data_IF_828992012821
#
_entry.id   IF_828992012821
#
_cell.length_a   1.000
_cell.length_b   1.000
_cell.length_c   1.000
_cell.angle_alpha   90.00
_cell.angle_beta   90.00
_cell.angle_gamma   90.00
#
_symmetry.space_group_name_H-M   'P 1'
#
loop_
_entity.id
_entity.type
_entity.pdbx_description
1 polymer ?
#
# COMPACT_ATOMS: atom_id res chain seq x y z
N UNK A 1 11.34 11.52 -7.82
CA UNK A 1 10.69 11.12 -6.36
C UNK A 1 10.33 9.75 -6.49
N UNK A 2 10.09 9.08 -8.05
CA UNK A 2 10.12 7.71 -8.32
C UNK A 2 11.18 6.62 -8.08
N UNK A 3 12.12 7.24 -7.26
CA UNK A 3 12.99 5.90 -7.13
C UNK A 3 13.15 5.49 -5.15
N UNK A 4 12.57 6.36 -4.96
CA UNK A 4 12.03 5.42 -3.52
C UNK A 4 11.31 4.56 -3.07
N UNK A 5 10.58 3.90 -4.26
CA UNK A 5 10.09 3.10 -4.03
C UNK A 5 10.63 1.75 -4.77
N UNK A 6 11.23 1.95 -4.93
CA UNK A 6 12.49 0.78 -5.56
C UNK A 6 12.45 -0.40 -4.70
N UNK A 7 12.77 -0.09 -3.54
CA UNK A 7 12.88 -1.26 -2.41
C UNK A 7 11.89 -2.14 -2.02
N UNK A 8 11.04 -1.53 -2.21
CA UNK A 8 9.30 -2.17 -1.95
C UNK A 8 8.76 -2.80 -2.75
N UNK A 9 8.95 -2.60 -4.15
CA UNK A 9 8.93 -3.53 -5.22
C UNK A 9 10.22 -4.50 -5.61
N UNK A 10 11.02 -4.25 -5.40
CA UNK A 10 12.31 -4.96 -4.78
C UNK A 10 12.42 -5.88 -4.42
N UNK A 11 11.70 -6.25 -2.75
CA UNK A 11 11.56 -6.55 -1.65
C UNK A 11 9.90 -7.68 -2.36
N UNK A 12 8.92 -7.33 -2.92
CA UNK A 12 7.90 -7.82 -3.22
C UNK A 12 8.30 -8.71 -4.34
N UNK A 13 9.41 -8.33 -5.33
CA UNK A 13 9.91 -9.54 -6.48
C UNK A 13 10.89 -10.60 -6.18
N UNK A 14 11.20 -10.07 -4.75
CA UNK A 14 12.55 -10.93 -4.57
C UNK A 14 12.19 -11.80 -3.46
N UNK A 15 11.67 -11.92 -2.85
CA UNK A 15 10.94 -12.33 -1.79
C UNK A 15 9.64 -13.41 -1.34
N UNK A 16 8.92 -13.10 -2.87
CA UNK A 16 7.28 -13.19 -2.78
C UNK A 16 6.88 -13.31 -1.78
N UNK A 17 6.84 -12.25 -0.92
CA UNK A 17 6.10 -12.20 0.35
C UNK A 17 5.78 -11.27 0.81
N UNK A 18 4.14 -11.28 1.45
CA UNK A 18 3.27 -10.15 2.13
C UNK A 18 4.33 -8.94 3.00
N UNK A 19 4.14 -7.45 1.87
CA UNK A 19 4.88 -6.70 3.01
C UNK A 19 4.15 -5.90 3.53
N UNK A 20 4.21 -5.15 4.87
CA UNK A 20 3.41 -4.53 5.57
C UNK A 20 4.35 -2.74 5.93
N UNK A 21 4.16 -1.97 5.02
CA UNK A 21 4.47 -0.78 4.71
C UNK A 21 3.99 -0.32 5.65
N UNK A 22 4.21 0.78 6.65
CA UNK A 22 3.86 1.37 7.62
C UNK A 22 4.42 2.99 7.66
N UNK A 23 3.38 4.11 7.52
CA UNK A 23 3.96 5.33 7.32
C UNK A 23 2.59 6.13 7.82
N UNK A 24 3.20 7.57 7.19
CA UNK A 24 2.56 8.71 7.28
C UNK A 24 1.63 9.64 6.27
N UNK A 25 0.83 10.52 6.64
CA UNK A 25 0.63 11.13 5.12
C UNK A 25 1.21 12.40 5.44
N UNK A 26 1.76 12.96 4.32
CA UNK A 26 1.43 12.59 2.99
C UNK A 26 2.11 11.17 2.19
N UNK A 27 3.19 11.26 2.53
CA UNK A 27 4.37 10.25 2.16
C UNK A 27 3.32 8.99 1.63
N UNK A 28 2.19 8.33 2.49
CA UNK A 28 1.44 7.01 2.46
C UNK A 28 0.85 7.32 1.00
N UNK A 29 -0.23 8.48 1.19
CA UNK A 29 -0.72 8.68 0.34
C UNK A 29 -0.17 8.60 -1.28
N UNK A 30 1.37 9.47 -1.43
CA UNK A 30 2.01 9.52 -2.71
C UNK A 30 2.62 7.86 -2.75
N UNK A 31 2.79 6.80 -2.06
CA UNK A 31 2.79 5.38 -2.29
C UNK A 31 1.69 5.02 -2.90
N UNK A 32 0.51 4.89 -2.40
CA UNK A 32 -0.40 4.77 -3.53
C UNK A 32 -0.90 5.23 -4.41
N UNK A 33 -0.66 6.50 -4.53
CA UNK A 33 -0.84 7.31 -5.99
C UNK A 33 0.50 6.81 -7.19
N UNK A 34 1.47 6.05 -6.43
CA UNK A 34 2.27 5.85 -7.72
C UNK A 34 2.06 4.09 -7.64
N UNK A 35 1.70 3.31 -6.61
CA UNK A 35 1.50 1.85 -6.87
C UNK A 35 0.09 1.55 -7.65
N UNK A 36 -1.08 2.21 -7.02
CA UNK A 36 -2.15 1.92 -7.49
C UNK A 36 -3.00 3.00 -8.34
N UNK A 37 -2.09 4.28 -8.56
CA UNK A 37 -3.04 5.20 -9.45
C UNK A 37 -4.07 5.66 -8.55
N UNK A 38 -4.10 5.76 -7.41
CA UNK A 38 -5.42 5.92 -6.38
C UNK A 38 -5.31 7.14 -5.40
N UNK A 39 -5.19 8.48 -5.54
CA UNK A 39 -5.18 9.68 -4.44
C UNK A 39 -6.00 9.00 -2.93
N UNK A 40 -5.97 8.13 -2.46
CA UNK A 40 -6.66 7.97 -0.98
C UNK A 40 -6.12 8.70 0.41
N UNK A 41 -7.28 9.24 0.86
CA UNK A 41 -6.94 9.62 2.12
C UNK A 41 -7.53 8.46 3.18
N UNK A 42 -6.06 7.93 3.67
CA UNK A 42 -6.17 6.74 4.77
C UNK A 42 -6.59 7.33 6.07
N UNK A 43 -7.40 7.14 6.90
CA UNK A 43 -7.50 7.09 8.22
C UNK A 43 -6.56 6.84 9.10
N UNK A 44 -6.51 7.70 10.24
CA UNK A 44 -5.33 6.91 11.02
C UNK A 44 -5.72 5.44 11.84
N UNK A 45 -4.48 4.70 11.96
CA UNK A 45 -4.63 3.27 12.28
C UNK A 45 -5.44 3.00 11.09
N UNK A 46 -5.60 2.61 9.43
CA UNK A 46 -6.24 2.28 8.28
C UNK A 46 -5.01 1.66 7.93
N UNK A 47 -5.59 0.37 7.50
CA UNK A 47 -4.75 -0.95 6.44
C UNK A 47 -5.27 -0.78 5.21
N UNK A 48 -4.74 -0.55 4.40
CA UNK A 48 -5.18 -1.00 3.00
C UNK A 48 -4.64 -2.04 2.46
N UNK A 49 -5.23 -3.20 2.15
CA UNK A 49 -4.80 -4.09 1.21
C UNK A 49 -4.44 -3.94 -0.05
N UNK A 50 -3.48 -4.22 -0.62
CA UNK A 50 -3.27 -4.04 -1.72
C UNK A 50 -2.72 -5.94 -2.26
N UNK A 51 -3.41 -6.31 -3.72
CA UNK A 51 -2.49 -7.06 -4.98
C UNK A 51 -1.49 -6.64 -5.58
N UNK A 52 -0.21 -6.75 -5.61
CA UNK A 52 0.77 -6.24 -6.49
C UNK A 52 1.28 -6.80 -7.39
N UNK A 53 1.28 -6.31 -8.73
CA UNK A 53 1.69 -7.26 -9.84
C UNK A 53 2.81 -6.88 -10.19
N UNK A 54 3.68 -7.85 -9.94
CA UNK A 54 4.79 -7.65 -10.55
C UNK A 54 5.11 -7.03 -11.75
N UNK A 55 4.54 -7.86 -12.64
CA UNK A 55 4.54 -7.96 -14.34
C UNK A 55 4.30 -6.73 -14.67
N UNK A 56 2.96 -6.21 -14.55
CA UNK A 56 2.48 -5.07 -14.84
C UNK A 56 3.20 -3.68 -13.67
N UNK A 57 3.98 -3.78 -12.71
CA UNK A 57 4.25 -3.18 -12.16
C UNK A 57 2.97 -2.49 -11.58
N UNK A 58 2.07 -2.95 -10.78
CA UNK A 58 0.73 -2.01 -10.83
C UNK A 58 0.15 -2.90 -9.57
N UNK A 59 -0.31 -2.25 -8.93
CA UNK A 59 -1.48 -2.59 -7.89
C UNK A 59 -2.62 -2.53 -7.72
N UNK A 60 -2.89 -3.13 -7.39
CA UNK A 60 -5.46 -3.43 -6.84
C UNK A 60 -5.46 -3.07 -5.74
N UNK A 61 -6.46 -2.24 -4.85
CA UNK A 61 -6.62 -2.70 -3.83
C UNK A 61 -7.87 -3.40 -3.64
N UNK A 62 -7.85 -4.16 -2.90
CA UNK A 62 -8.12 -5.67 -2.44
C UNK A 62 -9.41 -5.33 -1.07
N UNK A 63 -8.47 -4.53 0.02
CA UNK A 63 -9.55 -4.26 0.71
C UNK A 63 -9.04 -2.89 1.85
N UNK A 64 -9.95 -2.77 2.49
CA UNK A 64 -9.51 -1.64 3.17
C UNK A 64 -10.16 -1.61 4.55
N UNK A 65 -9.62 -1.99 6.02
CA UNK A 65 -9.32 -1.74 7.07
C UNK A 65 -9.56 -0.80 8.22
N UNK A 66 -10.66 -0.10 8.93
CA UNK A 66 -10.49 0.81 9.51
C UNK A 66 -10.61 0.16 11.15
N UNK A 67 -10.09 1.12 12.36
CA UNK A 67 -10.22 0.83 13.48
C UNK A 67 -12.04 1.13 14.24
N UNK A 68 -12.69 1.49 13.42
CA UNK A 68 -14.71 1.45 13.62
C UNK A 68 -14.88 -0.48 13.13
N UNK A 69 -13.91 -0.89 12.17
CA UNK A 69 -14.66 -2.52 11.74
C UNK A 69 -13.77 -3.07 12.51
N UNK A 70 -12.51 -3.28 13.59
CA UNK A 70 -12.35 -3.72 14.73
C UNK A 70 -12.60 -3.72 15.81
N UNK A 71 -13.96 -2.67 16.41
CA UNK A 71 -14.17 -2.14 17.03
C UNK A 71 -15.60 -2.48 17.31
N UNK A 72 -15.72 -3.36 16.32
CA UNK A 72 -17.47 -4.09 16.15
C UNK A 72 -17.19 -5.77 16.14
N UNK A 73 -16.21 -6.11 15.99
CA UNK A 73 -15.68 -7.92 16.45
C UNK A 73 -15.50 -7.84 17.65
#
# INVERSE_FOLDING_TARGET
MQDRWGVTALRLIKEESPILPVGHQPYLQSYFMTMVFIAMKIVPAGIVILEYDVSWKQGKVIGYMTQNFLACQ
#
